data_IF_004605132544
#
_entry.id   IF_004605132544
#
_cell.length_a   1.000
_cell.length_b   1.000
_cell.length_c   1.000
_cell.angle_alpha   90.00
_cell.angle_beta   90.00
_cell.angle_gamma   90.00
#
_symmetry.space_group_name_H-M   'P 1'
#
loop_
_entity.id
_entity.type
_entity.pdbx_description
1 polymer ?
#
# COMPACT_ATOMS: atom_id res chain seq x y z
N UNK A 1 17.79 -8.85 15.13
CA UNK A 1 16.65 -9.02 14.52
C UNK A 1 16.92 -9.66 12.84
N UNK A 2 16.52 -10.57 12.46
CA UNK A 2 17.07 -11.45 11.44
C UNK A 2 15.94 -11.22 10.18
N UNK A 3 16.88 -10.58 8.90
CA UNK A 3 15.91 -10.18 7.97
C UNK A 3 15.87 -11.43 6.69
N UNK A 4 15.13 -11.90 5.62
CA UNK A 4 15.40 -12.72 4.88
C UNK A 4 14.55 -11.56 3.97
N UNK A 5 15.85 -11.69 2.76
CA UNK A 5 15.44 -10.49 1.31
C UNK A 5 15.27 -11.00 0.36
N UNK A 6 14.55 -12.32 0.40
CA UNK A 6 14.03 -13.04 -0.68
C UNK A 6 12.84 -12.97 -0.78
N UNK A 7 12.32 -12.58 -2.31
CA UNK A 7 10.63 -11.95 -2.29
C UNK A 7 10.88 -10.67 -2.03
N UNK A 8 11.39 -9.91 -1.76
CA UNK A 8 11.45 -8.24 -1.50
C UNK A 8 10.81 -7.25 -2.47
N UNK A 9 11.63 -7.86 -3.65
CA UNK A 9 11.36 -6.70 -5.04
C UNK A 9 9.92 -7.34 -5.26
N UNK A 10 9.29 -8.24 -5.63
CA UNK A 10 7.89 -8.93 -5.68
C UNK A 10 7.17 -8.10 -4.84
N UNK A 11 7.13 -8.14 -3.37
CA UNK A 11 6.52 -7.77 -2.62
C UNK A 11 6.23 -6.40 -2.72
N UNK A 12 7.53 -5.21 -2.90
CA UNK A 12 7.23 -4.11 -3.02
C UNK A 12 6.87 -3.57 -4.31
N UNK A 13 6.56 -4.51 -5.44
CA UNK A 13 6.03 -4.07 -7.13
C UNK A 13 3.98 -4.41 -6.39
N UNK A 14 3.60 -4.95 -5.65
CA UNK A 14 2.25 -5.54 -5.69
C UNK A 14 1.76 -6.33 -6.80
N UNK A 15 2.42 -7.73 -7.61
CA UNK A 15 1.91 -7.76 -8.40
C UNK A 15 0.56 -8.59 -8.60
N UNK A 16 -0.30 -8.24 -9.29
CA UNK A 16 -1.59 -8.99 -9.90
C UNK A 16 -1.83 -9.01 -10.99
N UNK A 17 -2.26 -10.39 -11.43
CA UNK A 17 -2.28 -10.18 -12.79
C UNK A 17 -3.48 -9.73 -13.59
N UNK A 18 -2.84 -8.49 -14.50
CA UNK A 18 -3.57 -7.66 -15.27
C UNK A 18 -4.86 -7.59 -15.96
N UNK A 19 -4.83 -9.14 -16.51
CA UNK A 19 -5.88 -9.57 -16.98
C UNK A 19 -7.21 -9.96 -16.27
N UNK A 20 -6.99 -9.82 -14.83
CA UNK A 20 -8.08 -10.28 -13.78
C UNK A 20 -7.93 -8.91 -13.11
N UNK A 21 -7.81 -8.23 -13.28
CA UNK A 21 -7.88 -6.74 -13.29
C UNK A 21 -8.71 -6.40 -14.01
N UNK A 22 -8.20 -5.96 -15.22
CA UNK A 22 -8.85 -5.70 -16.39
C UNK A 22 -10.72 -6.54 -16.40
N UNK A 23 -10.90 -7.45 -16.16
CA UNK A 23 -12.09 -8.22 -15.83
C UNK A 23 -12.94 -7.39 -14.75
N UNK A 24 -11.98 -7.20 -13.21
CA UNK A 24 -12.70 -6.05 -12.50
C UNK A 24 -13.04 -5.12 -12.44
N UNK A 25 -12.40 -4.58 -13.61
CA UNK A 25 -12.60 -3.15 -13.46
C UNK A 25 -14.36 -2.96 -14.38
N UNK A 26 -14.36 -3.91 -15.06
CA UNK A 26 -15.92 -4.36 -16.00
C UNK A 26 -16.39 -5.30 -15.34
N UNK A 27 -16.29 -5.29 -14.39
CA UNK A 27 -17.67 -5.75 -13.78
C UNK A 27 -19.07 -5.77 -13.63
N UNK A 28 -20.08 -6.51 -13.64
CA UNK A 28 -21.45 -6.49 -13.38
C UNK A 28 -21.38 -6.00 -12.16
N UNK A 29 -20.97 -5.89 -10.96
CA UNK A 29 -21.11 -5.95 -9.35
C UNK A 29 -20.40 -4.17 -9.48
N UNK A 30 -21.42 -3.86 -9.43
CA UNK A 30 -20.74 -1.87 -9.10
C UNK A 30 -19.80 -1.96 -7.84
N UNK A 31 -19.76 -2.75 -7.06
CA UNK A 31 -18.46 -2.23 -5.73
C UNK A 31 -17.20 -3.08 -6.36
N UNK A 32 -17.52 -3.70 -6.93
CA UNK A 32 -15.62 -4.13 -7.81
C UNK A 32 -15.43 -3.53 -8.51
N UNK A 33 -16.01 -2.72 -9.73
CA UNK A 33 -15.69 -2.08 -10.38
C UNK A 33 -15.19 -0.94 -9.54
N UNK A 34 -15.78 -0.89 -8.38
CA UNK A 34 -15.47 0.37 -7.95
C UNK A 34 -14.06 0.52 -7.25
N UNK A 35 -14.07 -0.55 -6.83
CA UNK A 35 -12.86 -1.02 -5.90
C UNK A 35 -11.13 -1.33 -6.99
N UNK A 36 -11.26 -1.51 -8.26
CA UNK A 36 -10.95 -1.47 -9.28
C UNK A 36 -10.44 -0.56 -9.91
N UNK A 37 -11.06 0.83 -9.81
CA UNK A 37 -11.14 1.58 -10.86
C UNK A 37 -9.86 2.24 -10.95
N UNK A 38 -9.03 2.16 -9.55
CA UNK A 38 -7.69 3.18 -9.74
C UNK A 38 -6.59 2.50 -9.71
N UNK A 39 -6.81 1.15 -10.00
CA UNK A 39 -5.61 0.06 -9.83
C UNK A 39 -5.35 0.27 -11.61
N UNK A 40 -4.10 1.05 -11.52
CA UNK A 40 -2.79 0.94 -12.73
C UNK A 40 -1.68 0.30 -12.47
N UNK A 41 -1.54 -0.79 -13.36
CA UNK A 41 -0.59 -1.85 -12.78
C UNK A 41 0.68 -0.92 -13.93
N UNK A 42 2.07 -1.28 -12.91
CA UNK A 42 3.36 -0.84 -13.55
C UNK A 42 3.76 -0.75 -15.19
N UNK A 43 3.17 -1.87 -15.54
CA UNK A 43 3.56 -2.33 -17.12
C UNK A 43 2.65 -1.33 -17.72
N UNK A 44 1.18 -1.00 -17.76
CA UNK A 44 0.68 -0.10 -18.22
C UNK A 44 0.94 1.63 -18.79
N UNK A 45 2.22 1.67 -18.40
CA UNK A 45 2.95 3.25 -18.40
C UNK A 45 3.45 3.19 -19.85
N UNK A 46 3.38 2.36 -20.84
CA UNK A 46 4.38 2.53 -21.97
C UNK A 46 3.52 3.02 -23.01
N UNK A 47 2.10 2.30 -22.92
CA UNK A 47 1.06 2.84 -24.32
C UNK A 47 0.39 4.06 -24.41
N UNK A 48 0.72 5.42 -24.30
CA UNK A 48 -0.22 6.95 -24.25
C UNK A 48 0.08 7.68 -24.17
N UNK A 49 0.11 8.30 -25.17
CA UNK A 49 0.61 9.73 -26.24
C UNK A 49 -1.15 9.95 -25.97
N UNK A 50 -1.29 11.14 -24.82
CA UNK A 50 -2.60 11.62 -24.50
C UNK A 50 -2.54 12.80 -23.35
N UNK A 51 -3.43 13.69 -24.22
CA UNK A 51 -3.35 15.02 -23.39
C UNK A 51 -4.30 14.81 -21.92
N UNK A 52 -3.75 15.25 -20.96
CA UNK A 52 -4.48 15.80 -20.08
C UNK A 52 -4.34 14.99 -18.19
N UNK A 53 -3.30 16.46 -17.71
CA UNK A 53 -3.90 16.53 -16.61
C UNK A 53 -4.10 15.91 -15.12
N UNK A 54 -2.75 14.95 -14.88
CA UNK A 54 -2.67 14.19 -13.26
C UNK A 54 -1.14 13.53 -14.01
N UNK A 55 -0.32 13.99 -13.04
CA UNK A 55 0.90 13.93 -12.88
C UNK A 55 1.45 12.28 -13.14
N UNK A 56 1.94 12.72 -14.38
CA UNK A 56 3.06 11.50 -15.27
C UNK A 56 4.03 10.97 -14.40
N UNK A 57 3.84 10.92 -13.18
CA UNK A 57 5.15 10.51 -12.29
C UNK A 57 4.92 9.46 -11.48
N UNK A 58 3.61 8.83 -11.58
CA UNK A 58 3.61 7.72 -10.47
C UNK A 58 3.55 6.57 -10.88
N UNK A 59 4.25 5.99 -11.96
CA UNK A 59 4.19 4.96 -12.91
C UNK A 59 5.20 4.26 -12.30
N UNK A 60 5.94 4.50 -10.73
CA UNK A 60 7.21 3.90 -10.32
C UNK A 60 6.97 3.86 -9.10
N UNK A 61 5.59 4.12 -8.12
CA UNK A 61 5.27 4.25 -6.79
C UNK A 61 5.20 2.71 -6.34
N UNK A 62 6.24 2.26 -6.00
CA UNK A 62 6.09 0.79 -4.62
C UNK A 62 5.19 0.95 -3.94
N UNK A 63 5.33 -0.15 -3.30
CA UNK A 63 4.58 -0.48 -2.32
C UNK A 63 4.92 0.62 -0.67
N UNK A 64 6.49 0.38 -1.06
CA UNK A 64 7.12 1.05 0.17
C UNK A 64 7.24 3.01 -0.06
N UNK A 65 7.28 3.50 -1.14
CA UNK A 65 7.36 4.88 -1.04
C UNK A 65 6.08 4.89 -1.02
N UNK A 66 4.46 4.51 -0.61
CA UNK A 66 3.10 4.71 -0.63
C UNK A 66 2.90 4.98 0.95
N UNK A 67 3.59 3.75 1.68
CA UNK A 67 4.22 4.04 3.06
C UNK A 67 5.11 4.64 3.68
N UNK A 68 5.75 5.16 2.84
CA UNK A 68 7.05 6.16 3.32
C UNK A 68 6.09 7.66 3.04
N UNK A 69 4.77 8.06 2.18
CA UNK A 69 3.80 8.68 2.29
C UNK A 69 2.92 9.26 3.67
N UNK A 70 2.41 8.02 3.63
CA UNK A 70 1.30 7.80 4.76
C UNK A 70 2.15 8.12 5.99
N UNK A 71 3.03 7.57 5.93
CA UNK A 71 4.11 7.65 7.75
C UNK A 71 4.43 9.26 7.71
N UNK A 72 4.52 9.44 6.54
CA UNK A 72 5.05 11.10 6.72
C UNK A 72 4.20 11.92 7.37
N UNK A 73 3.16 11.59 6.61
CA UNK A 73 1.58 12.73 6.63
C UNK A 73 1.18 12.39 8.33
N UNK A 74 1.26 10.85 8.45
CA UNK A 74 0.83 10.84 9.61
C UNK A 74 1.58 11.32 11.29
N UNK A 75 2.97 11.09 10.87
CA UNK A 75 3.99 11.66 11.91
C UNK A 75 4.16 13.15 12.15
N UNK A 76 3.87 13.76 11.15
CA UNK A 76 3.37 15.39 11.08
C UNK A 76 2.15 15.59 11.72
N UNK A 77 0.98 14.88 11.71
CA UNK A 77 -0.03 15.46 12.44
C UNK A 77 -0.19 14.89 14.33
N UNK A 78 0.88 13.74 14.65
CA UNK A 78 1.04 13.23 15.60
C UNK A 78 2.03 14.58 16.64
N UNK A 79 3.15 14.66 15.65
CA UNK A 79 3.76 15.78 16.40
C UNK A 79 3.10 17.75 16.77
N UNK A 80 2.22 17.42 16.10
CA UNK A 80 1.27 18.41 16.31
C UNK A 80 0.50 18.28 17.56
N UNK A 81 0.20 17.51 18.16
CA UNK A 81 -0.61 17.04 19.37
C UNK A 81 0.03 17.29 20.52
N UNK A 82 -0.74 16.58 21.89
CA UNK A 82 0.10 16.65 23.32
C UNK A 82 -0.46 15.23 23.43
N UNK A 83 0.50 14.72 23.46
CA UNK A 83 0.39 12.99 23.31
C UNK A 83 0.37 12.55 25.31
N UNK A 84 -0.81 11.19 24.72
CA UNK A 84 -0.64 10.43 25.85
C UNK A 84 0.08 8.91 25.95
N UNK A 85 0.39 9.01 26.73
CA UNK A 85 1.17 7.20 26.46
C UNK A 85 0.83 5.91 27.56
N UNK A 86 0.60 5.05 26.72
CA UNK A 86 0.35 4.16 27.26
C UNK A 86 1.88 2.85 27.15
N UNK A 87 2.38 2.45 28.02
CA UNK A 87 3.81 1.39 27.37
C UNK A 87 3.08 0.15 27.55
N UNK A 88 2.65 -1.08 26.41
CA UNK A 88 2.17 -2.46 26.79
C UNK A 88 3.51 -3.17 27.38
N UNK A 89 3.73 -4.06 27.84
CA UNK A 89 4.72 -5.13 28.34
C UNK A 89 4.26 -6.25 27.88
N UNK A 90 4.81 -6.62 27.37
CA UNK A 90 4.67 -8.44 27.16
C UNK A 90 4.94 -9.25 28.67
N UNK A 91 3.99 -9.62 29.33
CA UNK A 91 3.99 -10.02 30.78
C UNK A 91 4.53 -11.54 30.78
N UNK A 92 4.37 -12.32 29.69
CA UNK A 92 5.39 -13.55 29.39
C UNK A 92 5.46 -14.17 27.67
N UNK A 93 5.68 -14.73 27.73
CA UNK A 93 5.67 -15.64 26.18
C UNK A 93 4.74 -16.68 25.74
N UNK A 94 4.64 -16.94 27.34
CA UNK A 94 3.43 -18.49 27.06
C UNK A 94 2.20 -17.86 26.92
N UNK A 95 1.78 -16.47 26.28
CA UNK A 95 0.46 -15.91 26.37
C UNK A 95 -0.57 -16.40 27.87
N UNK A 96 0.15 -16.42 28.94
CA UNK A 96 -0.75 -16.94 30.21
C UNK A 96 -1.30 -15.80 30.86
N UNK A 97 -2.77 -15.46 31.59
CA UNK A 97 -2.45 -14.76 32.61
C UNK A 97 -2.37 -15.30 33.98
N UNK A 98 -1.83 -14.24 34.63
CA UNK A 98 -1.06 -14.71 36.07
C UNK A 98 0.59 -15.30 36.44
N UNK A 99 1.12 -15.56 34.77
CA UNK A 99 2.29 -16.11 35.33
C UNK A 99 3.34 -15.21 34.72
#
# INVERSE_FOLDING_TARGET
VDYNILGWLEKNKDPLNETVVGLYQKSSLKLMATLFATYASADTADTGKGKGGKKKGSSFQTVSALHRENLNKLMTNLRTTHPHFVRCIIPNERKAPGV
#
